data_IF_667972876741
#
_entry.id   IF_667972876741
#
_cell.length_a   1.000
_cell.length_b   1.000
_cell.length_c   1.000
_cell.angle_alpha   90.00
_cell.angle_beta   90.00
_cell.angle_gamma   90.00
#
_symmetry.space_group_name_H-M   'P 1'
#
loop_
_entity.id
_entity.type
_entity.pdbx_description
1 polymer ?
#
# COMPACT_ATOMS: atom_id res chain seq x y z
N UNK A 1 46.03 -23.57 -15.03
CA UNK A 1 44.72 -23.58 -16.00
C UNK A 1 43.88 -23.89 -15.05
N UNK A 2 43.51 -23.64 -15.00
CA UNK A 2 42.01 -22.96 -15.14
C UNK A 2 40.64 -23.65 -14.41
N UNK A 3 40.51 -24.13 -13.06
CA UNK A 3 38.92 -24.34 -12.89
C UNK A 3 38.27 -23.41 -12.23
N UNK A 4 38.71 -21.66 -11.54
CA UNK A 4 37.98 -20.75 -11.15
C UNK A 4 37.78 -19.92 -12.35
N UNK A 5 36.55 -20.47 -13.37
CA UNK A 5 35.76 -18.93 -13.93
C UNK A 5 34.58 -19.41 -14.09
N UNK A 6 33.85 -20.86 -13.47
CA UNK A 6 32.23 -21.00 -13.47
C UNK A 6 31.44 -20.04 -12.10
N UNK A 7 31.94 -19.99 -11.22
CA UNK A 7 31.23 -19.42 -9.97
C UNK A 7 30.79 -18.06 -9.75
N UNK A 8 31.65 -17.08 -10.24
CA UNK A 8 31.49 -15.78 -9.95
C UNK A 8 30.37 -15.37 -10.89
N UNK A 9 29.48 -16.08 -11.81
CA UNK A 9 28.35 -15.57 -12.01
C UNK A 9 27.38 -16.28 -11.48
N UNK A 10 26.88 -17.05 -10.55
CA UNK A 10 25.94 -16.78 -9.79
C UNK A 10 26.00 -16.03 -8.68
N UNK A 11 26.84 -15.86 -8.49
CA UNK A 11 26.63 -14.73 -6.78
C UNK A 11 26.26 -13.31 -7.18
N UNK A 12 25.57 -13.22 -7.78
CA UNK A 12 25.33 -11.48 -8.97
C UNK A 12 24.04 -11.49 -9.31
N UNK A 13 23.33 -12.39 -8.48
CA UNK A 13 21.59 -12.55 -8.99
C UNK A 13 21.28 -12.65 -7.37
N UNK A 14 22.04 -13.05 -6.34
CA UNK A 14 21.58 -13.16 -5.16
C UNK A 14 21.99 -11.65 -4.20
N UNK A 15 21.71 -10.13 -4.78
CA UNK A 15 22.14 -9.39 -4.08
C UNK A 15 20.97 -8.42 -4.71
N UNK A 16 19.89 -8.68 -5.40
CA UNK A 16 19.04 -7.37 -5.80
C UNK A 16 17.40 -7.54 -4.93
N UNK A 17 17.74 -8.59 -4.38
CA UNK A 17 15.93 -8.79 -3.66
C UNK A 17 15.94 -7.40 -1.96
N UNK A 18 17.10 -6.55 -1.97
CA UNK A 18 16.77 -5.38 -1.10
C UNK A 18 16.02 -4.18 -1.23
N UNK A 19 15.30 -3.56 -2.20
CA UNK A 19 15.02 -2.96 -2.74
C UNK A 19 13.51 -2.28 -3.15
N UNK A 20 12.43 -3.01 -2.91
CA UNK A 20 11.49 -3.09 -2.89
C UNK A 20 10.09 -3.05 -1.81
N UNK A 21 10.49 -2.15 -1.41
CA UNK A 21 9.76 -1.99 0.28
C UNK A 21 8.03 -2.04 0.22
N UNK A 22 7.58 -2.03 -1.13
CA UNK A 22 5.80 -2.10 -1.60
C UNK A 22 5.72 -3.76 -2.24
N UNK A 23 5.42 -4.66 -1.72
CA UNK A 23 5.19 -6.03 -2.57
C UNK A 23 4.09 -5.87 -3.00
N UNK A 24 3.16 -5.12 -2.47
CA UNK A 24 2.02 -5.18 -2.81
C UNK A 24 1.32 -3.87 -3.31
N UNK A 25 0.23 -3.71 -4.50
CA UNK A 25 -0.05 -2.95 -4.75
C UNK A 25 -2.25 -3.19 -4.50
N UNK A 26 -2.64 -2.02 -3.50
CA UNK A 26 -4.45 -2.58 -3.63
C UNK A 26 -5.14 -2.78 -5.10
N UNK A 27 -5.93 -3.31 -5.51
CA UNK A 27 -6.14 -3.03 -6.93
C UNK A 27 -7.83 -2.72 -6.51
N UNK A 28 -8.59 -3.27 -5.77
CA UNK A 28 -9.90 -3.16 -5.83
C UNK A 28 -10.18 -2.86 -3.84
N UNK A 29 -10.91 -1.67 -3.22
CA UNK A 29 -10.64 -1.58 -2.42
C UNK A 29 -10.99 -0.71 -1.76
N UNK A 30 -11.73 -0.47 -0.34
CA UNK A 30 -11.93 0.71 0.22
C UNK A 30 -11.48 0.41 1.62
N UNK A 31 -11.33 2.15 2.00
CA UNK A 31 -10.28 2.82 3.05
C UNK A 31 -10.84 3.21 3.39
N UNK A 32 -11.63 3.71 5.26
CA UNK A 32 -11.78 4.37 5.92
C UNK A 32 -10.66 4.74 6.68
N UNK A 33 -10.35 5.94 7.08
CA UNK A 33 -9.76 6.58 8.16
C UNK A 33 -10.14 7.93 8.98
N UNK A 34 -10.40 7.41 10.18
CA UNK A 34 -11.18 8.58 11.26
C UNK A 34 -10.03 8.70 11.68
N UNK A 35 -9.63 10.25 12.00
CA UNK A 35 -9.02 10.94 12.87
C UNK A 35 -9.38 11.88 13.83
N UNK A 36 -10.26 11.47 14.92
CA UNK A 36 -10.38 12.47 15.68
C UNK A 36 -9.81 12.67 17.87
N UNK A 37 -9.60 13.59 17.66
CA UNK A 37 -8.58 14.04 19.32
C UNK A 37 -7.16 13.17 19.15
N UNK A 38 -6.93 12.75 19.55
CA UNK A 38 -5.57 11.75 19.68
C UNK A 38 -5.73 10.57 19.05
N UNK A 39 -7.00 9.93 18.53
CA UNK A 39 -7.32 8.69 17.96
C UNK A 39 -7.51 8.31 16.53
N UNK A 40 -6.63 7.32 16.17
CA UNK A 40 -6.37 7.16 14.42
C UNK A 40 -7.19 5.83 14.18
N UNK A 41 -8.31 5.68 13.83
CA UNK A 41 -8.69 4.77 13.71
C UNK A 41 -9.22 4.16 12.06
N UNK A 42 -8.46 2.81 11.27
CA UNK A 42 -8.74 2.28 10.37
C UNK A 42 -9.32 1.40 9.82
N UNK A 43 -10.18 1.53 8.89
CA UNK A 43 -10.87 0.26 8.00
C UNK A 43 -10.11 0.11 6.75
N UNK A 44 -9.41 -1.14 6.59
CA UNK A 44 -9.41 -1.34 4.94
C UNK A 44 -9.96 -2.74 4.42
N UNK A 45 -10.22 -2.43 3.62
CA UNK A 45 -11.05 -3.79 2.56
C UNK A 45 -10.52 -3.55 1.04
N UNK A 46 -10.31 -4.90 1.07
CA UNK A 46 -9.44 -4.92 -0.46
C UNK A 46 -8.64 -6.53 -1.28
N UNK A 47 -8.49 -6.29 -2.29
CA UNK A 47 -7.82 -7.36 -3.42
C UNK A 47 -6.74 -6.71 -3.41
N UNK A 48 -5.06 -7.51 -3.41
CA UNK A 48 -3.75 -6.63 -3.30
C UNK A 48 -3.04 -7.44 -3.74
N UNK A 49 -2.23 -7.00 -5.38
CA UNK A 49 -1.24 -7.73 -6.29
C UNK A 49 -0.37 -7.45 -5.92
N UNK A 50 0.26 -8.41 -6.22
CA UNK A 50 1.92 -9.06 -5.92
C UNK A 50 2.76 -7.77 -7.29
N UNK A 51 3.63 -6.95 -6.81
CA UNK A 51 3.91 -5.33 -7.72
C UNK A 51 5.18 -6.30 -8.19
N UNK A 52 6.25 -7.24 -7.09
CA UNK A 52 7.70 -7.38 -7.76
C UNK A 52 7.86 -8.71 -9.03
N UNK A 53 6.94 -9.39 -8.92
CA UNK A 53 6.42 -10.35 -9.90
C UNK A 53 6.01 -9.93 -11.13
N UNK A 54 5.08 -8.44 -11.11
CA UNK A 54 4.31 -7.93 -12.34
C UNK A 54 5.57 -7.15 -13.49
N UNK A 55 5.94 -6.94 -12.02
CA UNK A 55 7.66 -5.85 -12.83
C UNK A 55 8.96 -6.96 -13.23
N UNK A 56 9.27 -7.80 -12.62
CA UNK A 56 10.30 -8.97 -12.89
C UNK A 56 9.74 -9.57 -14.54
N UNK A 57 8.14 -9.68 -14.60
CA UNK A 57 7.55 -10.22 -15.68
C UNK A 57 7.42 -9.20 -17.15
N UNK A 58 7.43 -7.99 -16.39
CA UNK A 58 7.38 -6.90 -17.47
C UNK A 58 6.41 -6.44 -17.73
N UNK A 59 5.28 -6.64 -16.89
CA UNK A 59 3.90 -6.60 -17.17
C UNK A 59 3.16 -7.86 -17.77
N UNK A 60 3.62 -9.13 -17.88
CA UNK A 60 3.17 -9.84 -18.75
C UNK A 60 2.78 -10.66 -18.05
N UNK A 61 1.30 -11.54 -17.93
CA UNK A 61 0.73 -12.27 -17.38
C UNK A 61 1.87 -13.51 -16.51
N UNK A 62 1.25 -13.41 -15.66
CA UNK A 62 2.36 -14.70 -14.73
C UNK A 62 1.26 -16.04 -14.52
N UNK A 63 1.86 -16.84 -15.08
CA UNK A 63 0.69 -18.28 -14.78
C UNK A 63 0.44 -18.91 -13.71
N UNK A 64 -1.29 -18.76 -13.00
CA UNK A 64 -1.50 -19.00 -12.03
C UNK A 64 -0.41 -20.08 -10.90
N UNK A 65 -0.05 -21.34 -11.74
CA UNK A 65 0.55 -22.38 -11.21
C UNK A 65 1.67 -21.93 -11.10
N UNK A 66 2.69 -21.03 -10.96
CA UNK A 66 4.15 -20.61 -10.93
C UNK A 66 4.09 -20.90 -9.75
N UNK A 67 5.42 -21.80 -9.34
CA UNK A 67 5.77 -21.64 -8.15
C UNK A 67 6.09 -21.11 -7.09
N UNK A 68 6.96 -19.97 -7.64
CA UNK A 68 7.60 -18.93 -6.94
C UNK A 68 6.58 -18.08 -7.27
N UNK A 69 6.08 -17.61 -7.61
CA UNK A 69 4.70 -16.78 -7.28
C UNK A 69 3.65 -17.50 -6.14
N UNK A 70 3.54 -18.36 -5.90
CA UNK A 70 2.45 -19.14 -4.98
C UNK A 70 3.32 -19.37 -3.98
N UNK A 71 4.48 -19.78 -3.56
CA UNK A 71 5.73 -19.52 -2.26
C UNK A 71 5.68 -17.71 -2.06
N UNK A 72 5.96 -16.68 -2.87
CA UNK A 72 5.64 -15.42 -2.75
C UNK A 72 4.55 -14.89 -1.95
N UNK A 73 3.35 -15.50 -3.07
CA UNK A 73 1.95 -15.01 -2.11
C UNK A 73 1.60 -15.53 -0.79
N UNK A 74 2.15 -16.96 -0.17
CA UNK A 74 2.17 -17.24 0.86
C UNK A 74 2.77 -16.99 2.05
N UNK A 75 4.11 -16.62 1.32
CA UNK A 75 5.11 -15.81 2.55
C UNK A 75 4.23 -14.12 2.70
N UNK A 76 3.42 -13.60 2.11
CA UNK A 76 2.83 -12.53 1.67
C UNK A 76 1.80 -12.39 2.66
N UNK A 77 1.23 -13.80 2.73
CA UNK A 77 -0.26 -13.72 3.40
C UNK A 77 0.34 -13.94 4.72
N UNK A 78 1.59 -14.56 5.11
CA UNK A 78 1.86 -15.21 6.40
C UNK A 78 2.54 -13.91 7.04
N UNK A 79 2.98 -13.01 6.26
CA UNK A 79 3.31 -11.60 6.96
C UNK A 79 2.13 -10.74 7.22
N UNK A 80 1.05 -10.81 6.61
CA UNK A 80 -0.27 -9.80 7.09
C UNK A 80 -0.88 -10.40 8.30
N UNK A 81 -0.68 -11.83 8.24
CA UNK A 81 -1.35 -12.26 9.46
C UNK A 81 -0.70 -12.35 10.41
N UNK A 82 0.52 -12.11 10.61
CA UNK A 82 1.10 -11.17 11.75
C UNK A 82 0.94 -9.75 12.00
N UNK A 83 0.61 -8.81 11.42
CA UNK A 83 0.14 -7.85 11.43
C UNK A 83 -0.83 -7.38 12.74
N UNK A 84 -1.30 -6.67 13.63
CA UNK A 84 -1.88 -6.40 14.23
C UNK A 84 -3.35 -5.94 13.51
N UNK A 85 -4.48 -6.35 13.95
CA UNK A 85 -5.53 -5.49 12.87
C UNK A 85 -6.02 -6.49 11.89
N UNK A 86 -5.13 -6.80 11.63
CA UNK A 86 -5.94 -8.33 10.13
C UNK A 86 -6.55 -9.14 10.70
N UNK A 87 -8.02 -9.28 9.81
CA UNK A 87 -9.35 -10.13 10.49
C UNK A 87 -9.08 -10.83 9.37
N UNK A 88 -8.88 -10.74 8.18
CA UNK A 88 -9.48 -11.77 6.89
C UNK A 88 -7.94 -11.85 6.19
N UNK A 89 -7.43 -13.20 5.78
CA UNK A 89 -6.06 -13.06 4.69
C UNK A 89 -6.26 -14.08 3.75
N UNK A 90 -6.47 -13.66 2.68
CA UNK A 90 -6.81 -14.81 1.63
C UNK A 90 -6.30 -14.99 0.30
N UNK A 91 -5.00 -16.33 -0.09
CA UNK A 91 -4.74 -16.14 -1.28
C UNK A 91 -5.96 -16.47 -2.33
N UNK A 92 -6.46 -15.74 -3.60
CA UNK A 92 -7.39 -15.47 -4.59
C UNK A 92 -7.32 -16.50 -5.66
N UNK A 93 -7.77 -16.97 -6.17
CA UNK A 93 -7.94 -18.03 -7.27
C UNK A 93 -6.97 -17.48 -8.27
N UNK A 94 -6.83 -15.95 -8.77
CA UNK A 94 -6.14 -14.99 -9.15
C UNK A 94 -4.93 -14.72 -9.12
N UNK A 95 -4.06 -15.44 -7.88
CA UNK A 95 -2.91 -15.00 -7.81
C UNK A 95 -2.75 -13.46 -7.20
N UNK A 96 -4.10 -13.22 -6.45
CA UNK A 96 -4.35 -11.62 -5.50
C UNK A 96 -4.60 -12.27 -4.07
N UNK A 97 -4.02 -11.00 -3.59
CA UNK A 97 -4.19 -11.49 -1.70
C UNK A 97 -5.19 -10.58 -1.36
N UNK A 98 -6.87 -11.28 -0.59
CA UNK A 98 -7.57 -10.46 -0.05
C UNK A 98 -7.39 -10.34 1.28
N UNK A 99 -7.61 -8.93 1.46
CA UNK A 99 -7.57 -8.42 3.13
C UNK A 99 -8.38 -7.69 3.81
N UNK A 100 -8.88 -7.88 5.18
CA UNK A 100 -9.61 -7.19 5.59
C UNK A 100 -8.39 -6.40 7.08
N UNK A 101 -8.33 -5.56 7.38
CA UNK A 101 -7.74 -4.70 8.88
C UNK A 101 -8.88 -3.89 9.18
N UNK A 102 -8.91 -3.86 10.40
CA UNK A 102 -9.54 -2.74 11.48
C UNK A 102 -8.83 -2.81 12.49
N UNK A 103 -8.51 -1.73 12.60
CA UNK A 103 -7.44 -1.09 13.65
C UNK A 103 -7.71 0.34 14.29
N UNK A 104 -7.14 0.49 15.80
CA UNK A 104 -7.44 1.75 16.52
C UNK A 104 -6.39 1.76 17.36
N UNK A 105 -5.98 3.07 17.28
CA UNK A 105 -4.78 3.65 18.18
C UNK A 105 -4.36 4.83 18.21
N UNK A 106 -4.03 5.33 19.38
CA UNK A 106 -3.90 6.92 19.56
C UNK A 106 -2.46 6.98 18.92
N UNK A 107 -3.20 8.30 18.51
CA UNK A 107 -1.98 9.67 17.71
C UNK A 107 -0.79 9.84 18.61
N UNK A 108 -0.56 9.88 19.38
CA UNK A 108 0.75 9.80 20.85
C UNK A 108 1.45 8.76 20.42
N UNK A 109 0.93 7.50 20.60
CA UNK A 109 2.07 6.65 19.83
C UNK A 109 2.42 6.43 18.32
N UNK A 110 2.23 7.51 17.76
CA UNK A 110 2.66 7.57 16.31
C UNK A 110 3.73 8.24 16.16
N UNK A 111 4.90 8.01 16.56
CA UNK A 111 6.06 8.51 15.94
C UNK A 111 6.49 7.62 14.72
N UNK A 112 5.51 7.25 14.09
CA UNK A 112 5.76 6.00 13.06
C UNK A 112 5.16 5.98 11.88
N UNK A 113 6.00 5.72 10.53
CA UNK A 113 4.62 5.87 9.30
C UNK A 113 3.62 4.68 9.69
N UNK A 114 2.29 4.91 9.52
CA UNK A 114 1.30 4.17 9.15
C UNK A 114 1.05 3.57 7.93
N UNK A 115 1.32 2.47 7.63
CA UNK A 115 0.92 2.03 6.13
C UNK A 115 -0.40 0.90 5.81
N UNK A 116 -0.81 1.53 4.36
CA UNK A 116 -1.89 0.58 4.18
C UNK A 116 -1.55 0.54 2.87
N UNK A 117 -2.15 -1.18 2.63
CA UNK A 117 -1.91 -2.33 3.65
C UNK A 117 -0.49 -2.23 4.53
N UNK A 118 -0.86 -2.97 5.31
CA UNK A 118 0.37 -2.65 6.85
C UNK A 118 1.49 -3.79 6.10
N UNK A 119 2.62 -3.58 5.90
CA UNK A 119 3.70 -4.73 5.92
C UNK A 119 4.21 -4.84 6.91
N UNK A 120 5.08 -5.65 7.01
CA UNK A 120 6.27 -5.93 8.10
C UNK A 120 7.25 -4.48 8.53
N UNK A 121 7.47 -3.43 7.38
CA UNK A 121 8.03 -2.34 7.35
C UNK A 121 6.93 -1.25 7.07
N UNK A 122 6.19 -1.38 8.37
CA UNK A 122 5.14 0.53 8.36
C UNK A 122 5.89 1.05 8.22
N UNK A 123 7.14 1.28 8.73
CA UNK A 123 7.78 2.68 8.32
C UNK A 123 8.09 2.82 7.28
N UNK A 124 8.26 1.94 6.38
CA UNK A 124 8.25 1.91 4.73
C UNK A 124 7.66 3.21 3.96
N UNK A 125 8.48 3.96 3.18
CA UNK A 125 7.53 4.97 2.53
C UNK A 125 7.28 4.77 0.98
N UNK A 126 7.52 3.39 1.06
CA UNK A 126 6.43 2.90 -0.39
C UNK A 126 5.22 1.97 0.37
N UNK A 127 4.84 2.48 1.49
CA UNK A 127 3.13 1.74 2.03
C UNK A 127 2.47 2.99 1.03
N UNK A 128 1.35 1.85 0.45
CA UNK A 128 0.67 2.70 -0.33
C UNK A 128 -0.18 3.91 -0.27
N UNK A 129 -0.89 4.06 1.32
CA UNK A 129 -0.99 4.46 2.10
C UNK A 129 -0.17 4.88 3.30
N UNK A 130 1.00 6.53 3.51
CA UNK A 130 1.19 6.73 4.60
C UNK A 130 0.52 7.87 5.30
N UNK A 131 0.32 8.03 6.50
CA UNK A 131 0.06 8.71 7.92
C UNK A 131 1.22 9.15 8.27
N UNK A 132 1.77 10.11 8.89
CA UNK A 132 2.74 10.55 9.43
C UNK A 132 2.61 11.75 10.00
N UNK A 133 3.02 11.86 11.68
CA UNK A 133 2.97 12.69 12.72
C UNK A 133 3.96 13.46 12.74
N UNK A 134 4.18 14.79 12.50
CA UNK A 134 5.03 15.53 12.47
C UNK A 134 5.58 16.05 13.99
N UNK A 135 6.83 16.52 14.00
CA UNK A 135 7.09 16.96 15.46
C UNK A 135 6.40 18.27 15.84
N UNK A 136 5.99 19.01 14.57
CA UNK A 136 5.19 20.39 14.36
C UNK A 136 3.62 20.10 14.71
N UNK A 137 3.07 19.19 15.40
CA UNK A 137 1.66 18.76 15.13
C UNK A 137 0.84 18.94 14.10
N UNK A 138 1.54 18.96 12.80
CA UNK A 138 0.85 18.68 11.34
C UNK A 138 1.01 16.79 11.59
N UNK A 139 -0.04 16.75 11.10
CA UNK A 139 -0.16 14.76 10.85
C UNK A 139 -0.29 15.15 9.25
N UNK A 140 0.83 14.44 8.22
CA UNK A 140 0.46 14.06 6.52
C UNK A 140 0.12 12.73 6.24
N UNK A 141 -0.85 13.06 5.54
CA UNK A 141 -1.26 11.61 4.70
C UNK A 141 -0.98 11.64 3.54
N UNK A 142 -0.10 10.37 2.75
CA UNK A 142 0.34 10.54 1.45
C UNK A 142 -0.17 8.97 1.01
N UNK A 143 0.00 9.47 -0.59
CA UNK A 143 0.17 7.44 -0.77
C UNK A 143 1.42 7.89 -1.14
N UNK A 144 1.82 6.35 -1.88
CA UNK A 144 3.27 5.69 -2.42
C UNK A 144 3.13 6.84 -3.75
N UNK A 145 4.53 7.35 -4.34
CA UNK A 145 4.35 7.45 -5.55
C UNK A 145 5.11 6.43 -6.76
N UNK A 146 4.00 6.01 -7.65
CA UNK A 146 4.92 5.01 -8.68
C UNK A 146 5.61 5.92 -9.06
N UNK A 147 6.58 5.55 -9.74
CA UNK A 147 7.63 5.51 -11.47
C UNK A 147 6.73 5.66 -12.49
N UNK A 148 6.58 6.03 -12.98
CA UNK A 148 6.36 5.97 -14.87
C UNK A 148 6.62 4.96 -15.00
N UNK A 149 8.03 4.63 -14.98
CA UNK A 149 8.51 2.61 -15.79
C UNK A 149 7.22 1.52 -14.89
N UNK A 150 6.95 1.88 -13.79
CA UNK A 150 6.47 0.93 -12.59
C UNK A 150 5.25 0.87 -13.06
N UNK A 151 4.65 2.12 -12.59
CA UNK A 151 3.14 1.82 -13.03
C UNK A 151 2.56 1.39 -14.53
N UNK A 152 3.61 2.06 -15.41
CA UNK A 152 3.17 1.77 -16.97
C UNK A 152 3.47 0.04 -16.79
N UNK A 153 4.26 -0.46 -16.43
CA UNK A 153 4.36 -2.28 -16.28
C UNK A 153 3.26 -2.76 -15.53
N UNK A 154 2.70 -2.09 -14.15
CA UNK A 154 1.69 -2.46 -13.97
C UNK A 154 -0.02 -2.40 -14.19
N UNK A 155 -0.17 -1.25 -15.21
CA UNK A 155 -1.12 -0.84 -16.33
C UNK A 155 -1.24 -1.58 -17.14
N UNK A 156 -0.02 -2.48 -17.58
CA UNK A 156 0.05 -3.22 -18.55
C UNK A 156 -0.14 -4.73 -18.36
N UNK A 157 -0.30 -4.91 -16.80
CA UNK A 157 -1.00 -6.30 -16.95
C UNK A 157 -2.02 -6.75 -16.60
N UNK A 158 -2.93 -7.53 -15.96
CA UNK A 158 -4.19 -7.67 -15.49
C UNK A 158 -4.51 -6.53 -14.45
N UNK A 159 -3.93 -5.67 -14.08
CA UNK A 159 -4.26 -4.74 -13.23
C UNK A 159 -5.37 -3.91 -13.65
N UNK A 160 -6.74 -3.66 -12.63
CA UNK A 160 -7.91 -3.05 -13.18
C UNK A 160 -7.88 -2.08 -11.45
N UNK A 161 -7.52 -1.07 -11.05
CA UNK A 161 -7.64 -0.18 -10.17
C UNK A 161 -9.08 0.35 -10.06
N UNK A 162 -9.73 0.03 -8.80
CA UNK A 162 -11.13 0.46 -8.63
C UNK A 162 -11.11 0.53 -6.90
N UNK A 163 -10.26 1.65 -6.33
CA UNK A 163 -10.52 2.23 -4.92
C UNK A 163 -10.92 3.08 -4.49
N UNK A 164 -11.30 2.94 -3.31
CA UNK A 164 -11.98 4.43 -2.70
C UNK A 164 -11.34 4.43 -1.27
N UNK A 165 -10.90 5.72 -1.01
CA UNK A 165 -10.37 6.23 0.26
C UNK A 165 -11.12 7.47 1.08
N UNK A 166 -11.83 7.10 1.82
CA UNK A 166 -12.72 8.00 2.80
C UNK A 166 -11.25 8.56 4.14
N UNK A 167 -11.66 9.75 4.22
CA UNK A 167 -10.95 10.17 5.69
C UNK A 167 -11.67 11.93 6.25
N UNK A 168 -11.99 11.10 7.48
CA UNK A 168 -13.01 11.94 8.44
C UNK A 168 -12.34 12.20 9.91
N UNK A 169 -12.31 13.87 9.89
CA UNK A 169 -11.60 14.23 10.85
C UNK A 169 -12.33 15.59 11.67
N UNK A 170 -11.23 15.56 12.69
CA UNK A 170 -12.43 17.26 13.42
C UNK A 170 -10.75 18.10 13.72
N UNK A 171 -9.71 18.10 12.62
CA UNK A 171 -8.99 18.48 12.87
C UNK A 171 -8.87 19.64 11.48
N UNK A 172 -7.89 20.81 11.95
CA UNK A 172 -7.99 21.60 11.17
C UNK A 172 -6.77 20.96 9.75
N UNK A 173 -7.92 21.05 8.64
CA UNK A 173 -7.46 20.39 7.58
C UNK A 173 -6.70 21.64 6.89
N UNK A 174 -5.36 21.56 6.82
CA UNK A 174 -4.66 22.58 5.94
C UNK A 174 -4.39 22.89 4.71
N UNK A 175 -4.61 21.06 3.65
CA UNK A 175 -3.99 21.05 2.60
C UNK A 175 -4.86 19.69 2.32
N UNK A 176 -5.60 19.56 1.16
CA UNK A 176 -5.53 18.32 0.78
C UNK A 176 -5.92 18.35 -1.04
N UNK A 177 -5.96 16.96 -1.28
CA UNK A 177 -6.31 17.07 -3.26
C UNK A 177 -7.69 16.06 -3.13
N UNK A 178 -8.20 15.85 -2.09
CA UNK A 178 -9.80 14.99 -2.30
C UNK A 178 -10.11 15.35 -3.60
N UNK A 179 -10.96 14.33 -3.80
CA UNK A 179 -11.91 14.61 -5.41
C UNK A 179 -13.42 15.07 -4.51
N UNK A 180 -13.91 14.62 -3.20
CA UNK A 180 -15.01 15.20 -2.51
C UNK A 180 -14.39 15.72 -1.20
N UNK A 181 -15.19 16.31 -0.98
CA UNK A 181 -14.89 17.17 0.60
C UNK A 181 -16.10 17.19 1.17
N UNK A 182 -15.85 16.95 2.77
CA UNK A 182 -16.99 16.65 3.89
C UNK A 182 -18.45 18.23 3.05
N UNK A 183 -19.64 17.46 3.18
CA UNK A 183 -20.88 18.32 3.16
C UNK A 183 -21.82 17.44 3.75
N UNK A 184 -23.23 18.31 3.38
CA UNK A 184 -24.41 18.13 3.95
C UNK A 184 -24.78 16.64 3.96
N UNK A 185 -24.49 15.96 3.14
CA UNK A 185 -24.32 14.33 2.92
C UNK A 185 -23.13 13.34 3.51
N UNK A 186 -22.31 13.83 4.00
CA UNK A 186 -20.67 12.96 4.10
C UNK A 186 -20.04 14.32 4.85
N UNK A 187 -19.58 13.39 5.99
CA UNK A 187 -18.20 13.82 6.71
C UNK A 187 -16.66 13.46 6.42
N UNK A 188 -16.89 12.97 4.91
CA UNK A 188 -14.97 12.80 4.72
C UNK A 188 -14.81 13.08 3.58
N UNK A 189 -13.34 13.75 3.31
CA UNK A 189 -12.70 13.69 2.08
C UNK A 189 -12.59 12.54 1.69
N UNK A 190 -13.27 12.59 0.04
CA UNK A 190 -12.92 10.85 -0.72
C UNK A 190 -11.65 11.03 -1.95
N UNK A 191 -11.58 10.20 -2.05
CA UNK A 191 -10.72 9.94 -3.28
C UNK A 191 -10.82 8.48 -4.05
N UNK A 192 -11.15 8.65 -5.33
CA UNK A 192 -11.05 8.02 -6.19
C UNK A 192 -10.05 7.55 -6.86
N UNK A 193 -9.34 5.96 -6.56
CA UNK A 193 -8.33 5.54 -7.30
C UNK A 193 -8.96 4.95 -8.20
N UNK A 194 -9.24 5.06 -9.51
CA UNK A 194 -10.11 4.59 -10.43
C UNK A 194 -9.44 4.52 -11.78
N UNK A 195 -8.15 5.11 -12.16
CA UNK A 195 -7.28 5.47 -13.11
C UNK A 195 -6.07 5.70 -12.94
N UNK A 196 -5.06 5.40 -14.48
CA UNK A 196 -3.40 6.03 -13.85
C UNK A 196 -3.53 7.49 -13.46
N UNK A 197 -3.96 8.57 -13.80
CA UNK A 197 -4.57 10.00 -13.62
C UNK A 197 -4.74 9.54 -11.96
N UNK A 198 -5.72 9.14 -11.32
CA UNK A 198 -5.80 9.28 -10.14
C UNK A 198 -4.65 8.27 -9.33
N UNK A 199 -3.93 7.34 -9.90
CA UNK A 199 -2.66 6.36 -9.04
C UNK A 199 -1.54 7.59 -9.34
N UNK A 200 -1.49 8.42 -10.32
CA UNK A 200 -0.33 10.01 -10.51
C UNK A 200 -0.31 10.59 -9.46
N UNK A 201 -1.71 11.55 -9.27
CA UNK A 201 -2.32 12.42 -7.91
C UNK A 201 -1.87 12.00 -6.90
N UNK A 202 -2.51 10.15 -6.76
CA UNK A 202 -2.22 10.44 -5.22
C UNK A 202 -2.93 11.01 -4.53
N UNK A 203 -2.54 10.16 -3.14
CA UNK A 203 -3.59 10.77 -1.81
C UNK A 203 -2.30 11.90 -1.46
N UNK A 204 -3.11 13.38 -0.81
CA UNK A 204 -2.32 14.07 -0.09
C UNK A 204 -3.90 15.23 0.65
N UNK A 205 -3.38 14.58 2.27
CA UNK A 205 -3.77 15.72 2.90
C UNK A 205 -2.67 16.13 4.26
N UNK A 206 -3.20 17.32 4.76
CA UNK A 206 -2.41 18.18 5.52
C UNK A 206 -3.38 18.42 6.77
N UNK A 207 -3.12 17.67 8.04
CA UNK A 207 -4.17 18.21 9.20
C UNK A 207 -2.77 18.47 10.13
N UNK A 208 -3.60 19.90 10.81
CA UNK A 208 -3.56 20.64 11.93
C UNK A 208 -4.23 19.88 13.28
N UNK A 209 -3.15 19.24 14.39
CA UNK A 209 -4.18 18.75 15.41
C UNK A 209 -3.86 19.89 16.49
N UNK A 210 -5.80 20.07 16.79
CA UNK A 210 -6.36 21.08 17.23
C UNK A 210 -5.57 21.27 19.25
#
# INVERSE_FOLDING_TARGET
MSVYKNSLKYLAILSLFGALSACVVPEQYEAELSIYGDQLSVEFEGTLKELVSVMSSGGRPIAPDDPQLQELLSDLAADFEKQPGYTSVQITDNNRIYVKLSDTREISDIGYIYGLPATQRPKSKDNFLRIEHRSDGEILITSAKFKAKDLAALLGSDYDPDGVISISTDHEVLEHNADETPGLLSSSYVWNVDSEDALLKGVKMRLKMN
#
